data_IF_642439798318
#
_entry.id   IF_642439798318
#
_cell.length_a   1.000
_cell.length_b   1.000
_cell.length_c   1.000
_cell.angle_alpha   90.00
_cell.angle_beta   90.00
_cell.angle_gamma   90.00
#
_symmetry.space_group_name_H-M   'P 1'
#
loop_
_entity.id
_entity.type
_entity.pdbx_description
1 polymer ?
#
# COMPACT_ATOMS: atom_id res chain seq x y z
N UNK A 1 -4.46 -17.25 6.74
CA UNK A 1 -4.56 -15.91 6.93
C UNK A 1 -4.99 -15.23 5.48
N UNK A 2 -6.46 -14.40 6.12
CA UNK A 2 -6.51 -12.99 5.84
C UNK A 2 -6.16 -11.56 5.45
N UNK A 3 -6.31 -10.97 4.56
CA UNK A 3 -6.04 -9.75 5.04
C UNK A 3 -6.96 -8.91 4.00
N UNK A 4 -7.35 -7.72 4.70
CA UNK A 4 -8.43 -7.02 4.02
C UNK A 4 -7.88 -5.34 4.11
N UNK A 5 -8.07 -4.42 3.34
CA UNK A 5 -8.05 -3.16 2.51
C UNK A 5 -8.53 -2.26 1.71
N UNK A 6 -7.48 -1.35 0.90
CA UNK A 6 -7.38 -0.87 0.26
C UNK A 6 -6.40 -1.06 -1.09
N UNK A 7 -7.17 -1.11 -2.26
CA UNK A 7 -5.49 -0.85 -3.31
C UNK A 7 -5.37 0.30 -3.68
N UNK A 8 -4.14 0.29 -3.95
CA UNK A 8 -3.19 1.67 -4.05
C UNK A 8 -2.22 1.25 -5.15
N UNK A 9 -2.13 2.14 -5.99
CA UNK A 9 -0.79 2.60 -6.94
C UNK A 9 0.44 3.29 -6.72
N UNK A 10 1.08 3.26 -6.67
CA UNK A 10 2.36 4.73 -6.23
C UNK A 10 3.17 4.25 -7.48
N UNK A 11 4.03 5.64 -7.40
CA UNK A 11 5.20 5.69 -8.08
C UNK A 11 6.12 6.22 -7.59
N UNK A 12 7.48 5.60 -7.52
CA UNK A 12 8.69 6.26 -6.80
C UNK A 12 10.13 6.42 -7.84
N UNK A 13 10.86 7.45 -7.58
CA UNK A 13 12.20 6.84 -8.28
C UNK A 13 13.62 6.74 -7.54
N UNK A 14 14.43 5.95 -8.04
CA UNK A 14 15.56 5.28 -7.30
C UNK A 14 16.48 6.14 -7.47
N UNK A 15 17.91 5.99 -6.64
CA UNK A 15 18.94 6.51 -6.65
C UNK A 15 19.41 7.02 -8.43
N UNK A 16 19.00 6.17 -9.36
CA UNK A 16 19.64 6.52 -10.82
C UNK A 16 18.55 7.20 -11.26
N UNK A 17 17.74 7.97 -10.30
CA UNK A 17 16.48 8.43 -11.54
C UNK A 17 15.50 7.39 -12.13
N UNK A 18 15.80 6.06 -12.14
CA UNK A 18 14.49 5.49 -12.86
C UNK A 18 13.11 5.67 -12.13
N UNK A 19 12.35 5.50 -12.68
CA UNK A 19 10.71 6.28 -12.05
C UNK A 19 10.17 4.85 -12.22
N UNK A 20 9.46 4.41 -10.94
CA UNK A 20 9.04 2.65 -10.64
C UNK A 20 7.56 2.46 -10.51
N UNK A 21 6.75 1.70 -10.36
CA UNK A 21 5.28 1.66 -10.31
C UNK A 21 5.15 0.25 -9.34
N UNK A 22 4.54 0.46 -8.14
CA UNK A 22 3.59 -0.60 -7.64
C UNK A 22 2.57 -0.64 -7.11
N UNK A 23 1.60 -1.95 -7.45
CA UNK A 23 0.19 -1.86 -6.67
C UNK A 23 0.98 -2.77 -5.37
N UNK A 24 0.14 -1.89 -4.51
CA UNK A 24 0.13 -2.24 -3.13
C UNK A 24 -1.13 -2.37 -2.35
N UNK A 25 -1.44 -3.50 -1.33
CA UNK A 25 -2.30 -3.16 -0.62
C UNK A 25 -1.94 -2.67 0.69
N UNK A 26 -3.08 -1.46 0.96
CA UNK A 26 -2.83 -0.79 1.98
C UNK A 26 -3.55 -1.40 3.21
N UNK A 27 -3.02 -2.29 4.04
CA UNK A 27 -4.02 -3.60 5.04
C UNK A 27 -4.38 -2.55 6.37
N UNK A 28 -5.82 -2.63 6.07
CA UNK A 28 -6.61 -1.73 7.45
C UNK A 28 -6.59 -3.12 8.25
N UNK A 29 -7.00 -4.61 7.81
CA UNK A 29 -7.08 -5.42 9.03
C UNK A 29 -6.10 -6.66 8.36
N UNK A 30 -5.62 -7.40 9.32
CA UNK A 30 -5.66 -9.09 8.97
C UNK A 30 -5.86 -9.82 10.45
N UNK A 31 -6.22 -11.18 9.97
CA UNK A 31 -6.61 -12.11 10.56
C UNK A 31 -5.36 -13.17 10.00
N UNK A 32 -4.62 -13.50 11.50
CA UNK A 32 -3.70 -14.66 10.87
C UNK A 32 -4.53 -16.41 11.16
N UNK A 33 -4.32 -17.12 10.21
CA UNK A 33 -4.39 -18.39 10.35
C UNK A 33 -4.38 -19.18 12.38
N UNK A 34 -4.89 -20.50 12.19
CA UNK A 34 -4.34 -21.07 13.29
C UNK A 34 -3.42 -21.47 13.70
N UNK A 35 -2.24 -21.19 14.95
CA UNK A 35 -1.10 -21.05 15.13
C UNK A 35 -0.79 -22.68 14.61
N UNK A 36 0.12 -23.36 14.41
CA UNK A 36 0.15 -24.72 14.80
C UNK A 36 1.29 -24.86 15.99
N UNK A 37 0.70 -25.52 17.32
CA UNK A 37 1.73 -25.80 18.11
C UNK A 37 1.60 -24.91 19.00
N UNK A 38 0.66 -24.43 19.88
CA UNK A 38 0.73 -23.52 20.90
C UNK A 38 -0.53 -24.00 21.77
N UNK A 39 -0.82 -24.40 23.11
CA UNK A 39 -1.75 -24.49 23.91
C UNK A 39 -1.36 -23.29 24.70
N UNK A 40 -1.90 -22.58 25.19
CA UNK A 40 -2.16 -21.44 26.40
C UNK A 40 -0.99 -20.30 26.28
N UNK A 41 -1.80 -19.42 26.16
CA UNK A 41 -1.41 -18.44 26.95
C UNK A 41 -2.78 -17.89 27.46
N UNK A 42 -2.90 -18.35 28.59
CA UNK A 42 -3.72 -17.30 29.96
C UNK A 42 -3.21 -15.83 29.85
N UNK A 43 -4.47 -15.16 29.70
CA UNK A 43 -3.38 -13.49 29.92
C UNK A 43 -2.48 -12.99 30.10
N UNK A 44 -1.68 -12.68 29.06
CA UNK A 44 -0.90 -11.25 30.01
C UNK A 44 -1.79 -9.76 29.95
N UNK A 45 -2.11 -9.79 30.66
CA UNK A 45 -2.94 -7.97 30.89
C UNK A 45 -2.14 -7.35 30.41
N UNK A 46 -2.87 -6.49 29.24
CA UNK A 46 -2.93 -4.95 28.54
C UNK A 46 -2.55 -3.98 30.35
N UNK A 47 -1.42 -3.94 31.16
CA UNK A 47 -1.46 -3.00 31.89
C UNK A 47 -1.47 -1.61 31.22
N UNK A 48 -2.25 -1.33 31.06
CA UNK A 48 -2.33 0.52 30.60
C UNK A 48 -1.39 1.03 31.38
N UNK A 49 0.41 1.23 31.25
CA UNK A 49 0.76 1.84 31.35
C UNK A 49 0.84 3.59 30.29
N UNK A 50 0.03 4.54 31.08
CA UNK A 50 -0.06 5.94 30.74
C UNK A 50 1.16 6.39 29.92
N UNK A 51 1.08 5.78 28.87
CA UNK A 51 2.71 6.64 27.97
C UNK A 51 1.99 8.11 27.43
N UNK A 52 2.61 9.12 28.10
CA UNK A 52 2.31 10.67 27.56
C UNK A 52 3.48 10.40 26.78
N UNK A 53 2.74 11.14 24.80
CA UNK A 53 3.93 11.20 24.29
C UNK A 53 4.58 12.38 25.02
N UNK A 54 5.30 12.39 25.32
CA UNK A 54 6.61 14.59 25.55
C UNK A 54 6.24 14.51 24.25
N UNK A 55 5.94 15.98 24.21
CA UNK A 55 6.17 16.97 23.47
C UNK A 55 7.09 17.48 22.79
N UNK A 56 7.99 16.67 21.88
CA UNK A 56 9.04 17.12 21.25
C UNK A 56 8.77 18.03 19.87
N UNK A 57 8.99 19.64 20.60
CA UNK A 57 8.83 20.81 19.52
C UNK A 57 10.60 20.75 19.13
N UNK A 58 10.53 20.20 17.94
CA UNK A 58 11.19 20.64 16.93
C UNK A 58 10.91 21.09 15.75
N UNK A 59 10.63 22.37 15.71
CA UNK A 59 10.46 22.65 14.30
C UNK A 59 11.44 22.65 13.48
N UNK A 60 11.55 21.19 12.72
CA UNK A 60 12.59 21.29 11.64
C UNK A 60 11.97 22.09 10.26
N UNK A 61 13.05 22.72 9.44
CA UNK A 61 12.70 23.81 8.27
C UNK A 61 11.05 23.12 7.47
N UNK A 62 10.28 23.55 7.01
CA UNK A 62 9.28 23.23 6.02
C UNK A 62 9.86 22.89 4.86
N UNK A 63 10.22 21.42 4.66
CA UNK A 63 10.04 21.33 3.04
C UNK A 63 9.15 21.34 2.30
N UNK A 64 9.42 22.11 1.25
CA UNK A 64 8.34 22.48 0.19
C UNK A 64 7.88 21.64 -0.04
N UNK A 65 6.28 21.81 -0.54
CA UNK A 65 5.46 20.82 -0.78
C UNK A 65 5.54 20.86 -2.25
N UNK A 66 5.70 19.79 -2.64
CA UNK A 66 6.37 18.83 -3.96
C UNK A 66 4.49 18.90 -4.40
N UNK A 67 4.04 20.05 -5.01
CA UNK A 67 2.91 19.63 -5.97
C UNK A 67 3.08 18.13 -6.92
N UNK A 68 1.74 17.56 -6.74
CA UNK A 68 1.74 16.19 -7.30
C UNK A 68 2.16 16.21 -8.83
N UNK A 69 2.60 16.14 -9.22
CA UNK A 69 2.82 15.56 -10.81
C UNK A 69 1.44 15.45 -11.53
N UNK A 70 0.67 15.85 -12.42
CA UNK A 70 -0.10 15.58 -13.34
C UNK A 70 -0.13 14.42 -13.69
N UNK A 71 -1.17 13.08 -13.01
CA UNK A 71 -1.40 11.86 -13.47
C UNK A 71 -1.54 11.75 -14.11
N UNK A 72 -0.79 11.63 -15.46
CA UNK A 72 -1.13 10.95 -16.34
C UNK A 72 -0.58 9.22 -16.73
N UNK A 73 -2.25 8.97 -15.83
CA UNK A 73 -2.29 7.67 -16.22
C UNK A 73 -1.57 7.26 -17.11
N UNK A 74 -1.22 6.25 -17.04
CA UNK A 74 -1.31 5.53 -18.69
C UNK A 74 -2.45 4.81 -19.37
N UNK A 75 -2.77 5.61 -20.49
CA UNK A 75 -3.53 5.19 -21.58
C UNK A 75 -2.94 4.29 -21.70
N UNK A 76 -3.50 2.91 -21.94
CA UNK A 76 -3.19 1.52 -21.98
C UNK A 76 -3.14 2.14 -23.25
N UNK A 77 -2.41 2.33 -24.51
CA UNK A 77 -2.13 2.33 -25.66
C UNK A 77 -2.67 0.76 -25.88
N UNK A 78 -3.84 0.27 -25.77
CA UNK A 78 -4.92 -1.05 -26.42
C UNK A 78 -4.87 -0.16 -27.70
N UNK A 79 -3.68 -0.53 -28.71
CA UNK A 79 -3.39 0.13 -30.00
C UNK A 79 -4.97 0.47 -30.97
N UNK A 80 -5.04 1.30 -31.01
CA UNK A 80 -6.75 2.10 -31.24
C UNK A 80 -6.83 1.24 -33.00
N UNK A 81 -5.53 0.59 -33.38
CA UNK A 81 -5.73 -0.46 -34.60
C UNK A 81 -6.04 -1.95 -34.71
N UNK A 82 -6.12 -2.65 -33.64
CA UNK A 82 -6.66 -4.16 -33.25
C UNK A 82 -7.94 -4.32 -33.00
N UNK A 83 -8.74 -3.74 -33.69
CA UNK A 83 -10.25 -4.09 -33.75
C UNK A 83 -10.69 -5.56 -32.97
N UNK A 84 -10.66 -5.52 -31.98
CA UNK A 84 -11.08 -7.00 -31.28
C UNK A 84 -11.92 -7.99 -31.88
N UNK A 85 -11.55 -8.49 -32.46
CA UNK A 85 -12.53 -10.39 -33.50
C UNK A 85 -12.97 -10.77 -32.73
N UNK A 86 -14.39 -10.79 -32.56
CA UNK A 86 -15.14 -11.57 -31.85
C UNK A 86 -14.89 -12.64 -32.37
N UNK A 87 -14.22 -13.10 -32.94
CA UNK A 87 -14.11 -14.92 -33.54
C UNK A 87 -12.97 -15.68 -32.91
N UNK A 88 -11.82 -14.59 -32.36
CA UNK A 88 -10.86 -14.50 -31.66
C UNK A 88 -11.31 -14.96 -29.73
N UNK A 89 -12.41 -14.94 -29.55
CA UNK A 89 -12.64 -14.77 -28.36
C UNK A 89 -13.36 -16.67 -28.15
N UNK A 90 -12.46 -17.40 -27.48
CA UNK A 90 -12.86 -18.66 -26.80
C UNK A 90 -13.93 -18.91 -26.58
N UNK A 91 -15.22 -19.85 -27.06
CA UNK A 91 -16.18 -20.46 -25.91
C UNK A 91 -16.28 -21.52 -25.30
#
# INVERSE_FOLDING_TARGET
MLVEGRLQTRSWQDQQGQKHWRTEIIAERIQLGPKPGGGGYEGAGIENENFEPAQNQARGPAAPKAVPPEETTPIIDIAEDEEINVKDIPF
#
